data_IF_125290772578
#
_entry.id   IF_125290772578
#
_cell.length_a   1.000
_cell.length_b   1.000
_cell.length_c   1.000
_cell.angle_alpha   90.00
_cell.angle_beta   90.00
_cell.angle_gamma   90.00
#
_symmetry.space_group_name_H-M   'P 1'
#
loop_
_entity.id
_entity.type
_entity.pdbx_description
1 polymer ?
#
# COMPACT_ATOMS: atom_id res chain seq x y z
N UNK A 1 -16.08 -33.79 27.16
CA UNK A 1 -14.63 -33.19 27.05
C UNK A 1 -13.41 -33.74 26.40
N UNK A 2 -12.57 -33.63 26.16
CA UNK A 2 -11.59 -33.96 25.93
C UNK A 2 -11.14 -33.28 27.01
N UNK A 3 -10.23 -34.35 28.10
CA UNK A 3 -9.63 -34.43 29.70
C UNK A 3 -7.88 -33.93 28.65
N UNK A 4 -7.24 -33.03 29.40
CA UNK A 4 -5.66 -33.26 28.48
C UNK A 4 -5.28 -32.99 29.82
N UNK A 5 -4.02 -33.73 30.29
CA UNK A 5 -3.47 -33.47 31.36
C UNK A 5 -2.71 -31.71 31.60
N UNK A 6 -2.47 -31.76 33.02
CA UNK A 6 -1.78 -30.42 33.21
C UNK A 6 -0.83 -30.08 32.20
N UNK A 7 -0.45 -28.74 31.91
CA UNK A 7 0.82 -28.07 31.58
C UNK A 7 0.74 -28.72 30.35
N UNK A 8 0.26 -29.43 29.19
CA UNK A 8 0.48 -30.15 27.88
C UNK A 8 -0.25 -29.18 26.91
N UNK A 9 -0.73 -28.02 27.11
CA UNK A 9 -1.76 -27.72 25.98
C UNK A 9 -0.75 -27.09 24.85
N UNK A 10 1.05 -26.75 24.94
CA UNK A 10 1.73 -26.38 24.04
C UNK A 10 2.22 -27.80 23.43
N UNK A 11 1.29 -29.02 23.71
CA UNK A 11 1.99 -30.21 22.78
C UNK A 11 0.79 -30.84 22.51
N UNK A 12 -0.64 -30.47 23.06
CA UNK A 12 -1.81 -31.72 22.58
C UNK A 12 -2.66 -30.42 21.81
N UNK A 13 -2.95 -29.29 22.21
CA UNK A 13 -3.91 -28.24 21.52
C UNK A 13 -3.24 -28.15 20.18
N UNK A 14 -4.17 -27.99 18.83
CA UNK A 14 -3.72 -27.97 17.69
C UNK A 14 -3.44 -26.34 17.99
N UNK A 15 -4.11 -25.75 18.63
CA UNK A 15 -4.19 -24.07 18.23
C UNK A 15 -2.90 -23.85 18.20
N UNK A 16 -2.55 -24.21 20.02
CA UNK A 16 -0.68 -23.25 20.52
C UNK A 16 0.17 -24.22 19.47
N UNK A 17 -0.17 -25.64 18.73
CA UNK A 17 0.95 -26.41 18.05
C UNK A 17 0.99 -25.49 17.02
N UNK A 18 0.13 -24.92 16.05
CA UNK A 18 0.43 -24.68 14.82
C UNK A 18 -0.44 -23.49 14.13
N UNK A 19 -1.42 -23.17 14.93
CA UNK A 19 -2.36 -22.17 14.51
C UNK A 19 -1.65 -20.72 14.97
N UNK A 20 -1.19 -20.57 16.23
CA UNK A 20 -1.15 -19.44 16.67
C UNK A 20 -0.24 -18.55 16.48
N UNK A 21 0.69 -19.47 16.28
CA UNK A 21 2.30 -19.20 15.48
C UNK A 21 2.19 -18.31 14.33
N UNK A 22 1.91 -19.10 13.48
CA UNK A 22 1.47 -18.05 11.39
C UNK A 22 0.43 -17.03 12.67
N UNK A 23 -0.57 -17.29 12.97
CA UNK A 23 -1.37 -16.49 13.03
C UNK A 23 -0.94 -14.73 14.22
N UNK A 24 -0.09 -15.12 14.97
CA UNK A 24 1.20 -13.95 15.55
C UNK A 24 1.79 -13.37 14.56
N UNK A 25 2.52 -14.36 13.70
CA UNK A 25 3.60 -14.09 12.24
C UNK A 25 2.51 -13.17 11.40
N UNK A 26 1.67 -13.57 11.12
CA UNK A 26 0.83 -12.52 9.86
C UNK A 26 0.34 -11.16 10.20
N UNK A 27 -0.42 -11.23 12.12
CA UNK A 27 -0.56 -10.41 12.54
C UNK A 27 0.47 -8.83 12.75
N UNK A 28 1.89 -9.79 12.92
CA UNK A 28 2.83 -8.77 13.00
C UNK A 28 3.28 -8.15 11.98
N UNK A 29 2.94 -9.03 10.63
CA UNK A 29 3.41 -8.54 9.52
C UNK A 29 2.21 -7.35 9.14
N UNK A 30 0.93 -7.51 9.37
CA UNK A 30 0.16 -6.73 9.31
C UNK A 30 0.53 -5.16 9.73
N UNK A 31 0.61 -5.52 11.07
CA UNK A 31 1.24 -4.11 12.10
C UNK A 31 2.01 -3.66 11.49
N UNK A 32 3.51 -4.87 11.04
CA UNK A 32 4.97 -3.10 10.30
C UNK A 32 4.12 -3.27 9.40
N UNK A 33 3.23 -3.41 8.18
CA UNK A 33 3.24 -2.59 7.14
C UNK A 33 2.01 -1.61 7.40
N UNK A 34 0.94 -1.06 8.34
CA UNK A 34 0.67 -0.38 8.89
C UNK A 34 1.63 0.65 9.52
N UNK A 35 2.76 0.45 10.34
CA UNK A 35 3.97 1.35 10.50
C UNK A 35 4.65 2.03 9.51
N UNK A 36 5.13 1.21 8.29
CA UNK A 36 5.67 1.61 7.18
C UNK A 36 4.78 2.75 6.49
N UNK A 37 3.33 2.66 6.91
CA UNK A 37 2.78 3.60 6.45
C UNK A 37 2.24 5.01 6.87
N UNK A 38 3.31 4.83 8.04
CA UNK A 38 3.10 6.32 9.04
C UNK A 38 2.43 6.37 10.31
N UNK A 39 1.68 5.06 10.29
CA UNK A 39 0.77 4.79 11.78
C UNK A 39 1.74 4.52 12.90
N UNK A 40 1.94 5.35 13.94
CA UNK A 40 3.08 5.25 14.96
C UNK A 40 2.92 4.38 15.91
N UNK A 41 1.22 4.14 16.09
CA UNK A 41 0.68 3.15 17.14
C UNK A 41 -0.55 2.55 16.84
N UNK A 42 -0.37 1.16 16.66
CA UNK A 42 -1.83 0.31 16.64
C UNK A 42 -2.48 0.86 17.80
N UNK A 43 -4.05 0.96 17.77
CA UNK A 43 -4.85 1.26 18.96
C UNK A 43 -6.18 0.49 18.86
N UNK A 44 -7.17 0.13 19.67
CA UNK A 44 -8.10 -0.50 19.81
C UNK A 44 -9.23 -0.90 18.45
N UNK A 45 -8.88 0.28 17.75
CA UNK A 45 -9.97 0.95 16.43
C UNK A 45 -9.09 -0.04 15.26
N UNK A 46 -7.68 -0.11 15.38
CA UNK A 46 -7.18 -0.92 14.46
C UNK A 46 -7.49 -2.47 13.70
N UNK A 47 -7.80 -3.12 15.52
CA UNK A 47 -7.57 -4.53 15.84
C UNK A 47 -8.55 -5.32 14.36
N UNK A 48 -9.54 -4.62 14.09
CA UNK A 48 -10.59 -5.77 13.40
C UNK A 48 -10.08 -5.95 11.85
N UNK A 49 -9.80 -4.61 11.83
CA UNK A 49 -8.81 -4.44 10.36
C UNK A 49 -7.55 -5.12 10.00
N UNK A 50 -6.54 -4.91 10.93
CA UNK A 50 -5.60 -5.69 11.42
C UNK A 50 -5.56 -7.62 11.11
N UNK A 51 -6.62 -7.77 12.06
CA UNK A 51 -6.84 -9.05 12.44
C UNK A 51 -7.89 -9.84 11.58
N UNK A 52 -8.65 -9.49 10.43
CA UNK A 52 -8.90 -9.98 9.95
C UNK A 52 -7.71 -10.37 8.42
N UNK A 53 -6.99 -10.01 7.54
CA UNK A 53 -6.20 -10.27 6.69
C UNK A 53 -4.98 -11.35 7.48
N UNK A 54 -4.76 -11.26 8.80
CA UNK A 54 -3.99 -12.10 9.57
C UNK A 54 -4.83 -13.50 9.49
N UNK A 55 -6.04 -13.38 10.23
CA UNK A 55 -6.76 -14.52 10.00
C UNK A 55 -6.80 -15.18 8.90
N UNK A 56 -7.17 -14.87 7.91
CA UNK A 56 -7.21 -15.44 7.04
C UNK A 56 -6.11 -15.68 5.79
N UNK A 57 -5.11 -15.43 6.60
CA UNK A 57 -3.52 -15.73 6.05
C UNK A 57 -3.35 -16.77 6.97
N UNK A 58 -3.36 -17.36 8.22
CA UNK A 58 -2.93 -17.77 8.95
C UNK A 58 -4.26 -18.97 9.07
N UNK A 59 -5.25 -18.83 9.64
CA UNK A 59 -6.08 -19.95 9.96
C UNK A 59 -6.63 -20.61 8.55
N UNK A 60 -5.97 -21.52 7.62
CA UNK A 60 -6.29 -21.75 6.61
C UNK A 60 -6.30 -23.77 6.80
N UNK A 61 -6.82 -24.06 5.94
CA UNK A 61 -7.84 -25.20 6.23
C UNK A 61 -6.07 -26.69 6.39
N UNK A 62 -5.06 -26.20 5.26
CA UNK A 62 -3.18 -26.45 5.79
C UNK A 62 -2.99 -26.96 6.92
N UNK A 63 -3.52 -25.60 7.43
CA UNK A 63 -2.65 -24.84 8.90
C UNK A 63 -3.09 -25.48 9.71
N UNK A 64 -4.31 -25.60 9.69
CA UNK A 64 -5.79 -26.97 10.51
C UNK A 64 -4.77 -28.14 10.58
N UNK A 65 -4.98 -28.84 9.59
CA UNK A 65 -4.81 -30.08 9.22
C UNK A 65 -3.84 -30.61 10.05
N UNK A 66 -1.96 -30.09 9.56
CA UNK A 66 -1.12 -30.06 9.81
C UNK A 66 -1.24 -29.65 11.73
N UNK A 67 -1.89 -29.02 12.68
CA UNK A 67 -1.87 -28.34 13.87
C UNK A 67 -2.29 -30.12 13.95
N UNK A 68 -3.62 -30.41 13.86
CA UNK A 68 -3.78 -31.78 14.39
C UNK A 68 -3.45 -32.91 14.13
N UNK A 69 -2.44 -32.63 12.86
CA UNK A 69 -1.35 -34.13 12.93
C UNK A 69 -0.09 -34.03 13.95
N UNK A 70 0.29 -32.41 14.05
CA UNK A 70 1.38 -32.08 15.21
C UNK A 70 1.05 -32.35 16.42
N UNK A 71 -0.26 -32.22 16.88
CA UNK A 71 -0.36 -32.81 18.38
C UNK A 71 -0.35 -34.32 18.51
N UNK A 72 -0.20 -35.06 17.40
CA UNK A 72 -0.69 -36.77 17.27
C UNK A 72 -2.63 -37.08 17.64
N UNK A 73 -3.25 -36.48 17.09
CA UNK A 73 -4.63 -36.29 17.80
C UNK A 73 -5.28 -36.86 16.10
N UNK A 74 -4.90 -35.70 14.82
CA UNK A 74 -5.46 -36.68 13.62
C UNK A 74 -4.23 -36.68 12.68
N UNK A 75 -3.94 -37.75 11.55
CA UNK A 75 -4.17 -38.74 11.96
C UNK A 75 -3.57 -39.21 13.53
N UNK A 76 -4.17 -40.30 14.50
CA UNK A 76 -3.90 -40.45 15.97
C UNK A 76 -2.37 -41.05 15.47
N UNK A 77 -1.74 -40.36 16.42
CA UNK A 77 -0.07 -40.83 16.36
C UNK A 77 0.41 -40.26 17.47
N UNK A 78 0.58 -40.64 18.88
CA UNK A 78 0.97 -40.30 19.61
C UNK A 78 2.46 -40.56 19.96
N UNK A 79 3.04 -41.32 19.62
CA UNK A 79 4.43 -40.87 19.41
C UNK A 79 5.28 -39.70 18.97
N UNK A 80 4.07 -38.90 17.81
CA UNK A 80 4.72 -37.57 17.01
C UNK A 80 5.21 -36.53 18.57
N UNK A 81 4.22 -36.53 19.84
CA UNK A 81 4.23 -35.88 20.71
C UNK A 81 5.08 -36.42 21.94
N UNK A 82 5.11 -37.95 22.15
CA UNK A 82 6.06 -38.62 22.77
C UNK A 82 7.73 -38.23 22.75
N UNK A 83 7.72 -37.94 21.34
CA UNK A 83 9.29 -37.62 20.84
C UNK A 83 10.09 -36.01 21.13
N UNK A 84 9.28 -35.53 21.87
CA UNK A 84 9.25 -33.96 21.73
C UNK A 84 9.06 -34.14 23.15
N UNK A 85 8.50 -34.99 24.19
CA UNK A 85 8.49 -34.64 25.36
C UNK A 85 10.41 -35.40 26.24
N UNK A 86 10.56 -34.23 27.44
CA UNK A 86 11.67 -34.51 28.10
C UNK A 86 11.72 -35.92 28.21
N UNK A 87 13.13 -36.87 28.17
CA UNK A 87 13.34 -38.50 28.67
C UNK A 87 13.27 -38.15 30.35
N UNK A 88 12.71 -38.67 30.96
CA UNK A 88 13.17 -38.43 32.61
C UNK A 88 14.54 -38.65 32.65
N UNK A 89 14.86 -37.84 33.90
CA UNK A 89 16.43 -37.97 33.84
C UNK A 89 17.28 -39.19 34.27
N UNK A 90 17.87 -39.94 33.20
CA UNK A 90 18.44 -40.93 33.76
C UNK A 90 19.88 -40.33 34.02
N UNK A 91 20.40 -41.24 35.24
CA UNK A 91 21.74 -40.87 36.38
C UNK A 91 22.66 -40.33 35.23
N UNK A 92 23.29 -39.69 35.59
CA UNK A 92 24.37 -38.72 34.56
C UNK A 92 25.46 -39.71 33.97
N UNK A 93 25.99 -39.30 32.94
CA UNK A 93 27.37 -39.62 32.01
C UNK A 93 27.96 -38.26 31.34
N UNK A 94 28.72 -37.67 32.66
CA UNK A 94 29.39 -36.81 31.41
C UNK A 94 30.57 -37.09 30.76
N UNK A 95 30.69 -36.22 29.51
CA UNK A 95 31.99 -36.33 28.79
C UNK A 95 31.93 -34.93 28.30
N UNK A 96 33.12 -34.07 28.98
CA UNK A 96 33.66 -32.93 28.32
C UNK A 96 34.53 -33.21 27.26
N UNK A 97 35.03 -32.16 26.76
CA UNK A 97 36.29 -31.79 26.07
C UNK A 97 36.30 -31.91 24.83
N UNK A 98 35.73 -30.38 23.71
CA UNK A 98 37.10 -29.76 22.83
C UNK A 98 36.40 -28.37 22.02
N UNK A 99 37.22 -27.58 22.09
CA UNK A 99 37.29 -26.22 21.54
C UNK A 99 37.50 -26.58 20.00
N UNK A 100 37.09 -25.62 18.84
CA UNK A 100 37.78 -25.70 17.77
C UNK A 100 37.63 -24.11 17.68
N UNK A 101 38.75 -23.32 17.66
CA UNK A 101 38.86 -22.09 16.74
C UNK A 101 39.49 -22.38 15.63
N UNK A 102 39.22 -21.19 14.82
CA UNK A 102 40.02 -20.81 13.38
C UNK A 102 38.74 -21.45 12.30
N UNK A 103 37.95 -20.47 11.30
CA UNK A 103 39.16 -19.64 10.42
C UNK A 103 38.46 -18.63 10.51
N UNK A 104 38.91 -16.84 10.11
CA UNK A 104 37.78 -16.26 9.62
C UNK A 104 38.12 -16.49 7.73
N UNK A 105 37.37 -16.79 7.29
CA UNK A 105 37.61 -16.70 5.35
C UNK A 105 37.08 -15.45 5.20
N UNK A 106 38.00 -14.89 4.70
CA UNK A 106 37.85 -13.19 4.21
C UNK A 106 37.35 -13.81 2.82
N UNK A 107 36.08 -13.64 2.39
CA UNK A 107 35.18 -13.97 0.67
C UNK A 107 35.76 -12.96 0.56
N UNK A 108 36.89 -13.45 -0.76
CA UNK A 108 37.58 -12.06 -1.90
C UNK A 108 36.37 -12.35 -2.71
N UNK A 109 35.95 -10.66 -2.76
CA UNK A 109 34.84 -11.12 -3.97
C UNK A 109 35.26 -10.32 -5.05
N UNK A 110 34.81 -11.22 -6.46
CA UNK A 110 35.61 -10.36 -7.68
C UNK A 110 35.33 -9.26 -7.77
N UNK A 111 36.14 -8.54 -7.97
CA UNK A 111 35.58 -6.68 -8.71
C UNK A 111 35.12 -6.49 -10.04
N UNK A 112 33.53 -7.26 -9.82
CA UNK A 112 33.19 -6.87 -11.00
C UNK A 112 33.39 -5.23 -11.17
N UNK A 113 33.36 -4.69 -11.91
CA UNK A 113 33.27 -2.91 -12.23
C UNK A 113 31.96 -3.00 -12.25
N UNK A 114 31.81 -2.47 -10.89
CA UNK A 114 30.13 -1.41 -9.96
C UNK A 114 29.37 -1.11 -11.37
N UNK A 115 28.14 -1.81 -11.54
CA UNK A 115 27.26 -1.19 -12.81
C UNK A 115 27.01 0.08 -12.13
N UNK A 116 26.62 1.12 -13.38
CA UNK A 116 26.70 2.82 -12.38
C UNK A 116 25.48 2.63 -12.01
N UNK A 117 24.86 3.16 -11.03
CA UNK A 117 23.96 3.85 -10.19
C UNK A 117 23.81 5.42 -10.32
N UNK A 118 24.14 6.19 -10.91
CA UNK A 118 24.10 7.65 -10.95
C UNK A 118 24.55 7.93 -12.05
N UNK A 119 23.86 9.14 -12.67
CA UNK A 119 23.22 9.86 -13.99
C UNK A 119 24.66 10.01 -14.59
N UNK A 120 25.87 10.51 -13.44
CA UNK A 120 26.91 10.89 -14.24
C UNK A 120 28.02 9.76 -14.99
N UNK A 121 27.82 8.36 -14.22
CA UNK A 121 28.56 7.14 -14.41
C UNK A 121 27.89 6.68 -15.69
N UNK A 122 26.52 6.62 -16.02
CA UNK A 122 25.55 6.72 -16.76
C UNK A 122 26.09 7.31 -18.17
N UNK A 123 26.52 8.64 -18.08
CA UNK A 123 27.06 9.44 -19.25
C UNK A 123 28.06 9.31 -19.41
N UNK A 124 28.78 9.35 -18.43
CA UNK A 124 30.32 8.54 -18.77
C UNK A 124 30.55 6.95 -19.71
N UNK A 125 29.71 6.13 -19.28
CA UNK A 125 29.72 4.91 -19.88
C UNK A 125 29.45 4.93 -21.29
N UNK A 126 28.37 6.19 -21.32
CA UNK A 126 27.62 6.10 -23.01
C UNK A 126 28.88 7.13 -23.77
N UNK A 127 29.41 8.07 -23.09
CA UNK A 127 31.12 8.57 -23.83
C UNK A 127 31.11 7.67 -24.24
N UNK A 128 32.30 6.72 -23.22
CA UNK A 128 33.05 5.28 -23.73
C UNK A 128 32.32 3.98 -24.30
N UNK A 129 31.07 4.28 -24.48
CA UNK A 129 30.58 3.40 -25.97
C UNK A 129 30.76 4.10 -26.94
N UNK A 130 30.59 5.25 -27.20
CA UNK A 130 30.52 6.27 -28.17
C UNK A 130 32.30 5.95 -28.92
N UNK A 131 33.47 6.15 -27.89
CA UNK A 131 34.61 5.89 -28.22
C UNK A 131 34.85 4.88 -28.83
N UNK A 132 34.74 3.15 -28.30
CA UNK A 132 34.98 2.48 -28.94
C UNK A 132 33.99 1.97 -30.16
N UNK A 133 33.22 2.32 -29.83
CA UNK A 133 32.29 1.95 -31.55
C UNK A 133 32.58 2.54 -32.65
N UNK A 134 33.54 3.82 -32.59
CA UNK A 134 34.88 4.21 -33.30
C UNK A 134 35.80 3.89 -33.72
N UNK A 135 36.58 2.71 -32.73
CA UNK A 135 37.59 1.96 -33.05
C UNK A 135 37.51 0.52 -33.88
N UNK A 136 37.61 0.22 -35.04
CA UNK A 136 38.10 -0.77 -35.84
C UNK A 136 39.10 -1.53 -35.01
N UNK A 137 38.20 -2.63 -33.92
CA UNK A 137 39.06 -3.83 -33.55
C UNK A 137 38.69 -4.65 -33.01
N UNK A 138 38.99 -5.97 -33.13
CA UNK A 138 38.32 -6.95 -32.25
C UNK A 138 38.27 -6.89 -30.46
N UNK A 139 38.87 -6.39 -30.10
CA UNK A 139 39.09 -5.82 -28.60
C UNK A 139 38.30 -4.10 -28.13
N UNK A 140 38.18 -3.49 -29.22
CA UNK A 140 36.73 -2.85 -29.17
C UNK A 140 36.06 -3.03 -28.97
N UNK A 141 35.22 -4.19 -29.96
CA UNK A 141 34.13 -5.16 -29.76
C UNK A 141 33.72 -5.26 -28.44
N UNK A 142 34.93 -6.55 -28.00
CA UNK A 142 34.61 -6.92 -26.67
C UNK A 142 34.17 -6.13 -25.63
N UNK A 143 34.84 -4.65 -25.51
CA UNK A 143 34.75 -3.60 -24.78
C UNK A 143 33.27 -3.03 -24.84
N UNK A 144 32.83 -2.83 -25.98
CA UNK A 144 31.51 -2.22 -26.40
C UNK A 144 30.64 -3.01 -26.23
N UNK A 145 30.60 -4.50 -26.51
CA UNK A 145 29.47 -5.50 -25.83
C UNK A 145 29.63 -5.45 -23.95
N UNK A 146 30.95 -5.10 -23.31
CA UNK A 146 30.50 -5.09 -21.96
C UNK A 146 30.06 -3.90 -21.49
N UNK A 147 29.99 -2.82 -22.55
CA UNK A 147 29.71 -1.50 -22.01
C UNK A 147 27.95 -1.87 -22.33
N UNK A 148 27.45 -1.96 -23.03
CA UNK A 148 26.29 -2.33 -23.44
C UNK A 148 24.99 -3.05 -22.67
N UNK A 149 26.57 -4.08 -22.06
CA UNK A 149 25.09 -5.39 -20.77
C UNK A 149 25.84 -4.77 -19.54
N UNK A 150 26.14 -3.72 -18.59
CA UNK A 150 26.56 -3.39 -17.94
C UNK A 150 25.51 -1.62 -17.96
N UNK A 151 25.25 -1.09 -18.99
CA UNK A 151 24.19 -0.17 -19.77
C UNK A 151 22.72 -0.79 -19.27
N UNK A 152 22.59 -2.07 -20.23
CA UNK A 152 21.24 -2.58 -20.04
C UNK A 152 21.05 -3.47 -18.49
N UNK A 153 21.91 -3.81 -17.87
CA UNK A 153 21.88 -4.22 -16.50
C UNK A 153 21.81 -2.69 -15.01
N UNK A 154 22.33 -1.28 -15.70
CA UNK A 154 21.78 -0.03 -14.82
C UNK A 154 20.31 0.28 -15.02
N UNK A 155 19.79 0.09 -16.39
CA UNK A 155 18.40 0.32 -16.81
C UNK A 155 17.45 -0.60 -16.41
N UNK A 156 17.81 -2.23 -16.00
CA UNK A 156 17.35 -2.98 -15.32
C UNK A 156 17.10 -2.55 -13.56
N UNK A 157 18.32 -2.26 -12.90
CA UNK A 157 18.24 -1.53 -11.89
C UNK A 157 17.24 -0.61 -11.48
N UNK A 158 17.31 0.19 -12.61
CA UNK A 158 16.62 1.67 -12.47
C UNK A 158 15.04 1.79 -12.35
N UNK A 159 14.70 0.52 -13.47
CA UNK A 159 13.65 0.31 -13.92
C UNK A 159 12.66 -0.21 -12.18
N UNK A 160 13.32 -1.34 -12.12
CA UNK A 160 12.99 -2.23 -11.29
C UNK A 160 13.33 -1.22 -9.42
N UNK A 161 13.90 -0.45 -9.57
CA UNK A 161 14.11 0.80 -8.48
C UNK A 161 12.40 1.51 -8.40
N UNK A 162 12.59 1.77 -9.68
CA UNK A 162 11.02 2.89 -9.90
C UNK A 162 9.72 2.65 -9.98
N UNK A 163 10.02 0.89 -9.69
CA UNK A 163 8.23 0.42 -9.85
C UNK A 163 8.50 -0.12 -8.30
N UNK A 164 9.19 -0.10 -7.16
CA UNK A 164 9.50 -0.23 -6.02
C UNK A 164 9.17 1.06 -5.55
N UNK A 165 9.05 2.43 -6.11
CA UNK A 165 9.09 3.29 -5.72
C UNK A 165 7.87 3.77 -5.37
N UNK A 166 7.52 3.70 -7.00
CA UNK A 166 6.00 3.88 -7.45
C UNK A 166 4.82 2.96 -6.78
N UNK A 167 5.17 2.00 -6.58
CA UNK A 167 4.61 0.77 -5.35
C UNK A 167 4.59 1.54 -4.31
N UNK A 168 5.82 2.32 -3.67
CA UNK A 168 5.88 2.53 -2.39
C UNK A 168 4.52 3.68 -2.32
N UNK A 169 4.78 4.53 -2.91
CA UNK A 169 3.91 5.96 -3.26
C UNK A 169 2.51 5.11 -3.44
N UNK A 170 1.97 4.54 -4.31
CA UNK A 170 0.61 3.96 -4.16
C UNK A 170 0.18 3.29 -2.78
N UNK A 171 1.29 3.03 -2.04
CA UNK A 171 0.85 2.08 -0.41
C UNK A 171 0.58 3.51 0.27
N UNK A 172 1.50 4.27 0.39
CA UNK A 172 1.59 5.11 0.87
C UNK A 172 0.52 6.25 0.53
N UNK A 173 -0.04 6.36 -0.50
CA UNK A 173 -1.18 6.97 -0.71
C UNK A 173 -2.45 6.95 -0.29
N UNK A 174 -2.68 5.07 -0.37
CA UNK A 174 -3.98 4.42 0.13
C UNK A 174 -3.81 4.52 1.64
N UNK A 175 -2.80 4.38 2.41
CA UNK A 175 -3.18 4.30 3.66
C UNK A 175 -3.28 6.19 4.11
N UNK A 176 -2.60 7.30 3.73
CA UNK A 176 -3.17 8.72 4.28
C UNK A 176 -4.15 8.97 3.59
N UNK A 177 -5.11 8.25 2.02
CA UNK A 177 -6.59 8.61 2.05
C UNK A 177 -7.40 7.81 3.50
N UNK A 178 -6.91 6.36 3.62
CA UNK A 178 -7.76 6.05 5.11
C UNK A 178 -7.38 6.72 6.49
N UNK A 179 -6.24 7.16 6.54
CA UNK A 179 -6.10 7.99 7.73
C UNK A 179 -6.74 9.13 7.96
N UNK A 180 -6.99 9.97 6.77
CA UNK A 180 -7.47 10.77 6.37
C UNK A 180 -9.67 10.76 6.49
N UNK A 181 -9.78 9.85 6.52
CA UNK A 181 -11.30 8.99 6.68
C UNK A 181 -10.93 8.85 7.75
N UNK A 182 -10.50 8.33 8.51
CA UNK A 182 -10.55 7.63 10.08
C UNK A 182 -10.77 9.23 11.20
N UNK A 183 -9.81 10.13 10.33
CA UNK A 183 -9.97 11.38 11.05
C UNK A 183 -10.69 12.17 11.08
N UNK A 184 -11.63 12.53 9.78
CA UNK A 184 -12.99 12.87 9.53
C UNK A 184 -14.32 12.48 10.05
N UNK A 185 -14.19 11.11 9.81
CA UNK A 185 -15.27 10.40 10.41
C UNK A 185 -15.12 10.26 11.94
N UNK A 186 -16.80 11.68 12.16
CA UNK A 186 -17.20 11.11 13.91
C UNK A 186 -16.89 9.69 14.14
N UNK A 187 -16.16 9.19 15.29
CA UNK A 187 -17.03 7.75 15.71
C UNK A 187 -18.56 7.79 16.55
N UNK A 188 -18.98 6.95 16.07
CA UNK A 188 -20.67 6.88 16.69
C UNK A 188 -20.77 5.03 16.75
N UNK A 189 -21.33 5.03 17.85
CA UNK A 189 -21.37 3.39 18.65
C UNK A 189 -22.59 2.77 17.72
N UNK A 190 -22.44 2.12 17.55
CA UNK A 190 -23.00 0.74 16.80
C UNK A 190 -23.64 -0.12 17.19
N UNK A 191 -24.07 0.20 18.72
CA UNK A 191 -25.22 -0.68 19.07
C UNK A 191 -24.68 -0.64 20.71
N UNK A 192 -25.35 -1.37 21.55
CA UNK A 192 -25.25 -2.06 23.11
C UNK A 192 -23.99 -2.89 22.43
N UNK A 193 -23.20 -3.08 23.59
CA UNK A 193 -22.19 -3.77 23.55
C UNK A 193 -22.53 -5.71 23.58
N UNK A 194 -22.31 -6.28 21.85
CA UNK A 194 -22.21 -7.20 21.66
C UNK A 194 -20.81 -7.72 20.40
N UNK A 195 -20.57 -9.31 20.26
CA UNK A 195 -19.25 -9.81 19.91
C UNK A 195 -19.46 -9.36 18.18
N UNK A 196 -19.13 -8.20 17.38
CA UNK A 196 -19.17 -8.08 16.36
C UNK A 196 -18.38 -8.97 15.61
N UNK A 197 -18.81 -9.09 14.25
CA UNK A 197 -17.85 -9.41 13.13
C UNK A 197 -17.57 -8.03 12.05
N UNK A 198 -16.30 -8.40 11.42
CA UNK A 198 -15.70 -7.18 10.74
C UNK A 198 -16.97 -7.42 9.41
N UNK A 199 -17.45 -8.46 8.92
CA UNK A 199 -18.60 -8.27 8.25
C UNK A 199 -19.97 -7.83 8.92
N UNK A 200 -19.82 -8.12 9.91
CA UNK A 200 -21.27 -7.02 10.80
C UNK A 200 -21.14 -5.82 10.47
N UNK A 201 -19.76 -5.50 10.79
CA UNK A 201 -18.94 -3.65 10.84
C UNK A 201 -19.15 -3.40 9.37
N UNK A 202 -18.95 -4.21 8.62
CA UNK A 202 -19.11 -3.87 6.75
C UNK A 202 -20.24 -4.01 6.74
N UNK A 203 -21.55 -4.46 6.78
CA UNK A 203 -22.60 -4.14 6.61
C UNK A 203 -23.56 -2.79 7.08
N UNK A 204 -22.87 -2.82 8.52
CA UNK A 204 -23.61 -1.90 9.58
C UNK A 204 -23.06 -0.38 8.67
N UNK A 205 -21.85 -0.43 8.23
CA UNK A 205 -21.13 1.04 7.20
C UNK A 205 -22.47 0.80 6.11
N UNK A 206 -22.62 -0.12 5.27
CA UNK A 206 -23.44 0.28 4.34
C UNK A 206 -25.23 0.06 4.53
N UNK A 207 -25.60 -0.20 5.43
CA UNK A 207 -26.69 -0.05 5.88
C UNK A 207 -26.87 1.39 6.49
N UNK A 208 -25.98 2.12 6.84
CA UNK A 208 -25.91 3.48 7.19
C UNK A 208 -25.71 4.52 6.25
N UNK A 209 -24.41 3.77 4.87
CA UNK A 209 -24.32 4.93 3.69
C UNK A 209 -25.88 5.01 2.82
N UNK A 210 -26.96 3.30 2.51
CA UNK A 210 -28.21 3.37 2.12
C UNK A 210 -28.87 4.52 2.68
N UNK A 211 -28.82 4.82 4.05
CA UNK A 211 -29.74 5.58 5.08
C UNK A 211 -29.58 6.66 4.76
N UNK A 212 -28.13 7.15 4.41
CA UNK A 212 -27.35 8.74 4.28
C UNK A 212 -28.11 9.16 2.79
N UNK A 213 -27.94 8.56 2.29
CA UNK A 213 -28.53 8.25 0.91
C UNK A 213 -29.55 8.41 0.23
N UNK A 214 -30.55 7.80 1.19
CA UNK A 214 -32.42 8.30 1.77
C UNK A 214 -32.37 9.20 2.22
N UNK A 215 -31.67 9.83 2.89
CA UNK A 215 -31.72 11.52 3.51
C UNK A 215 -31.29 12.51 2.94
N UNK A 216 -30.59 12.21 2.47
CA UNK A 216 -30.15 13.52 1.29
C UNK A 216 -30.62 13.51 0.10
N UNK A 217 -31.48 12.14 -0.62
CA UNK A 217 -32.15 12.46 -1.47
C UNK A 217 -33.71 13.05 -1.14
N UNK A 218 -34.13 12.92 0.30
CA UNK A 218 -35.30 13.39 0.98
C UNK A 218 -35.28 14.54 0.97
N UNK A 219 -34.09 15.12 1.23
CA UNK A 219 -33.67 17.00 1.73
C UNK A 219 -34.14 17.93 0.57
N UNK A 220 -35.39 17.76 0.01
CA UNK A 220 -35.41 18.86 -1.33
C UNK A 220 -34.45 20.39 -0.78
N UNK A 221 -34.22 21.03 -2.29
CA UNK A 221 -33.24 22.10 -2.27
C UNK A 221 -34.58 23.51 -1.71
N UNK A 222 -34.42 24.05 -0.76
CA UNK A 222 -35.29 24.99 -0.41
C UNK A 222 -34.34 26.42 -1.37
N UNK A 223 -34.40 26.44 -2.55
CA UNK A 223 -34.52 28.10 -2.85
C UNK A 223 -33.90 28.95 -2.18
N UNK A 224 -33.34 29.50 -1.66
CA UNK A 224 -33.00 30.74 -1.20
C UNK A 224 -32.71 32.23 -2.40
N UNK A 225 -34.20 32.39 -2.92
CA UNK A 225 -34.03 33.26 -3.85
C UNK A 225 -32.88 34.44 -2.68
N UNK A 226 -31.99 34.72 -3.77
CA UNK A 226 -31.63 36.27 -3.27
C UNK A 226 -31.97 37.04 -4.55
N UNK A 227 -32.90 37.81 -4.03
CA UNK A 227 -32.93 39.06 -5.05
C UNK A 227 -31.92 40.16 -4.97
N UNK A 228 -31.64 40.67 -6.19
CA UNK A 228 -31.08 41.67 -6.70
C UNK A 228 -31.40 43.05 -6.04
N UNK A 229 -31.18 43.91 -5.20
CA UNK A 229 -31.67 45.13 -5.03
C UNK A 229 -31.09 46.36 -5.48
N UNK A 230 -31.48 46.70 -6.50
CA UNK A 230 -31.08 47.98 -7.36
C UNK A 230 -31.95 49.21 -6.70
N UNK A 231 -31.07 50.47 -6.69
CA UNK A 231 -30.90 51.64 -6.86
C UNK A 231 -32.18 52.30 -5.71
N UNK A 232 -32.02 53.22 -4.63
CA UNK A 232 -32.40 54.77 -3.87
C UNK A 232 -31.39 55.51 -4.30
N UNK A 233 -31.42 56.50 -4.24
CA UNK A 233 -31.06 57.97 -4.32
C UNK A 233 -30.92 59.08 -3.09
N UNK A 234 -29.90 59.16 -2.66
CA UNK A 234 -29.62 60.92 -2.66
C UNK A 234 -30.87 61.27 -1.69
N UNK A 235 -29.74 62.19 -0.32
CA UNK A 235 -29.38 63.34 -0.39
C UNK A 235 -28.04 63.69 0.56
N UNK A 236 -26.68 64.53 -0.48
CA UNK A 236 -26.32 65.81 -0.21
C UNK A 236 -25.83 65.96 1.04
N UNK A 237 -24.45 66.40 0.71
CA UNK A 237 -23.55 67.77 1.28
C UNK A 237 -22.09 67.43 0.13
N UNK A 238 -21.94 68.77 0.31
CA UNK A 238 -20.76 69.34 -0.44
C UNK A 238 -19.23 69.54 -0.13
N UNK A 239 -18.07 68.88 -0.15
CA UNK A 239 -16.76 69.66 -0.50
C UNK A 239 -16.18 69.64 -1.31
N UNK A 240 -16.01 70.64 -2.21
CA UNK A 240 -14.63 71.12 -3.03
C UNK A 240 -13.29 70.36 -3.25
N UNK A 241 -13.63 70.35 -4.95
CA UNK A 241 -12.20 70.56 -5.29
C UNK A 241 -10.85 69.95 -5.35
N UNK A 242 -9.90 69.47 -6.01
CA UNK A 242 -8.50 70.08 -7.14
C UNK A 242 -8.11 69.31 -7.95
N UNK A 243 -7.96 69.08 -9.45
CA UNK A 243 -7.03 68.83 -10.38
C UNK A 243 -6.28 67.74 -10.15
N UNK A 244 -6.41 67.40 -11.62
CA UNK A 244 -4.92 67.12 -12.14
C UNK A 244 -4.78 65.90 -13.09
N UNK A 245 -5.07 66.50 -14.64
CA UNK A 245 -3.67 65.70 -16.18
C UNK A 245 -3.68 64.45 -15.85
N UNK A 246 -4.63 63.99 -17.49
CA UNK A 246 -3.81 63.97 -18.37
C UNK A 246 -2.98 62.51 -18.73
N UNK A 247 -3.17 61.66 -19.37
CA UNK A 247 -3.20 62.00 -20.76
C UNK A 247 -3.30 60.30 -21.58
N UNK A 248 -4.24 60.75 -22.58
CA UNK A 248 -4.13 60.34 -24.36
C UNK A 248 -4.11 58.61 -24.31
N UNK A 249 -5.43 58.28 -25.03
CA UNK A 249 -5.32 57.07 -26.07
C UNK A 249 -4.48 57.50 -27.98
N UNK A 250 -4.39 56.56 -28.70
CA UNK A 250 -4.92 56.56 -29.88
C UNK A 250 -4.09 55.41 -30.45
N UNK A 251 -5.08 54.25 -31.04
CA UNK A 251 -4.77 54.36 -32.73
C UNK A 251 -4.29 52.95 -32.84
N UNK A 252 -4.08 52.01 -33.68
CA UNK A 252 -4.84 51.84 -35.34
C UNK A 252 -5.32 50.73 -35.18
N UNK A 253 -6.25 49.89 -36.75
CA UNK A 253 -6.82 49.40 -36.88
C UNK A 253 -6.09 48.54 -38.12
N UNK A 254 -6.17 47.50 -38.48
CA UNK A 254 -6.27 47.24 -39.74
C UNK A 254 -7.17 45.72 -40.03
N UNK A 255 -8.56 45.21 -39.82
CA UNK A 255 -9.02 44.64 -40.87
C UNK A 255 -8.67 43.17 -41.46
N UNK A 256 -9.67 41.79 -41.56
CA UNK A 256 -9.73 40.94 -42.39
C UNK A 256 -11.26 40.52 -41.53
N UNK A 257 -12.34 40.05 -42.13
CA UNK A 257 -13.27 39.71 -41.57
C UNK A 257 -13.77 38.10 -42.59
N UNK A 258 -14.26 37.58 -41.90
CA UNK A 258 -15.33 36.61 -42.91
C UNK A 258 -14.61 35.01 -42.98
N UNK A 259 -15.33 33.90 -42.37
CA UNK A 259 -16.63 33.61 -42.25
C UNK A 259 -16.22 32.36 -41.20
N UNK A 260 -17.11 31.85 -40.67
CA UNK A 260 -17.66 30.31 -40.04
C UNK A 260 -18.15 29.75 -41.17
N UNK A 261 -17.50 28.01 -41.03
CA UNK A 261 -18.00 27.29 -41.33
C UNK A 261 -17.81 25.89 -40.37
N UNK A 262 -18.69 25.06 -40.11
CA UNK A 262 -19.21 24.21 -38.97
C UNK A 262 -18.91 22.90 -39.83
N UNK A 263 -17.89 22.09 -38.85
CA UNK A 263 -17.72 20.52 -38.77
C UNK A 263 -18.11 19.32 -39.59
N UNK A 264 -17.63 18.14 -39.78
CA UNK A 264 -17.57 17.42 -38.54
C UNK A 264 -16.56 16.42 -38.18
N UNK A 265 -16.68 16.02 -36.75
CA UNK A 265 -15.84 15.05 -36.50
C UNK A 265 -15.39 15.19 -35.11
N UNK A 266 -15.82 15.82 -33.92
CA UNK A 266 -15.09 16.15 -32.95
C UNK A 266 -16.16 14.61 -31.92
N UNK A 267 -15.82 13.60 -31.75
CA UNK A 267 -16.41 12.70 -31.13
C UNK A 267 -16.26 13.11 -29.85
N UNK A 268 -17.43 13.31 -29.29
CA UNK A 268 -17.88 13.56 -27.78
C UNK A 268 -17.25 12.33 -26.50
N UNK A 269 -16.81 12.96 -25.30
CA UNK A 269 -16.43 12.11 -24.64
C UNK A 269 -17.57 11.19 -23.70
N UNK A 270 -17.18 10.15 -24.22
CA UNK A 270 -17.98 8.83 -23.89
C UNK A 270 -17.52 8.66 -22.51
N UNK A 271 -18.57 9.16 -21.50
CA UNK A 271 -18.97 8.70 -19.93
C UNK A 271 -18.73 7.31 -19.93
N UNK A 272 -17.82 7.35 -18.95
CA UNK A 272 -17.03 5.56 -18.73
C UNK A 272 -18.19 5.13 -17.48
N UNK A 273 -18.73 3.93 -17.75
CA UNK A 273 -19.43 3.93 -16.64
C UNK A 273 -18.61 3.71 -15.64
N UNK A 274 -19.57 3.72 -14.43
CA UNK A 274 -18.81 3.85 -12.71
C UNK A 274 -18.33 2.06 -12.88
N UNK A 275 -17.04 1.84 -12.79
CA UNK A 275 -16.85 0.30 -12.68
C UNK A 275 -17.74 -0.62 -11.39
N UNK A 276 -18.02 -1.47 -12.37
CA UNK A 276 -18.79 -2.80 -11.64
C UNK A 276 -18.64 -4.06 -10.76
N UNK A 277 -18.20 -4.46 -10.17
CA UNK A 277 -17.56 -5.46 -9.48
C UNK A 277 -18.23 -6.86 -9.90
N UNK A 278 -17.55 -7.87 -10.56
CA UNK A 278 -18.47 -9.25 -11.42
C UNK A 278 -18.85 -9.63 -9.85
N UNK A 279 -19.95 -10.60 -10.19
CA UNK A 279 -20.57 -11.10 -9.30
C UNK A 279 -20.79 -13.14 -9.58
N UNK A 280 -19.75 -13.49 -8.90
CA UNK A 280 -19.68 -15.02 -8.72
C UNK A 280 -21.06 -15.42 -8.87
N UNK A 281 -21.77 -16.55 -9.76
CA UNK A 281 -22.39 -17.34 -8.91
C UNK A 281 -21.85 -18.18 -8.85
N UNK A 282 -22.33 -18.60 -7.45
CA UNK A 282 -22.24 -19.67 -6.79
C UNK A 282 -23.20 -20.91 -7.26
N UNK A 283 -22.76 -22.18 -7.43
CA UNK A 283 -23.12 -23.37 -7.95
C UNK A 283 -23.22 -23.76 -6.47
#
# INVERSE_FOLDING_TARGET
MCHLPSHTSHKLQPCDVGVFGPLKTAYRDEVERLCRGGLEAVSKEHFTSVYKPARETAITRRNIIAAWAASGLSPFNPERVLRKMPKPPSEIAVLDVLACTQDQQVVQVPETPVTPVTTEAVMSLHNLIKQDAHALGEQSNQRLQKYVQKLASAAQISLAKQTLLQDQNEFLTKVNKEATVRRSTRSIVLGKAKVMSFEDLEEARAKRAEKEEKASAAKVPKKRGRKPKSSAEVPVEEVTEVAGASLQGEGEAADATVQTNNIPGLRQPETRPLWRAPVAKIY
#
